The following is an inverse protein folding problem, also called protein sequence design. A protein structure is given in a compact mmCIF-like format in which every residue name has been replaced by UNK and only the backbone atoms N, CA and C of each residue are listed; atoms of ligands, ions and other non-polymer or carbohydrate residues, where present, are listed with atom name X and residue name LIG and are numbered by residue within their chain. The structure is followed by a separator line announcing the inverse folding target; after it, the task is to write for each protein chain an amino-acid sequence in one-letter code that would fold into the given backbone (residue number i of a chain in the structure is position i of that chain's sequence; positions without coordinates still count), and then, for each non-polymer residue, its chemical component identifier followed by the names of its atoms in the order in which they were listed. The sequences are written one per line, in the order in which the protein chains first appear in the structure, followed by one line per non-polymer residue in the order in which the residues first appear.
data_IF_682030545234
#
_entry.id   IF_682030545234
#
_cell.length_a   1.000
_cell.length_b   1.000
_cell.length_c   1.000
_cell.angle_alpha   90.00
_cell.angle_beta   90.00
_cell.angle_gamma   90.00
#
_symmetry.space_group_name_H-M   'P 1'
#
loop_
_entity.id
_entity.type
_entity.pdbx_description
1 polymer ?
#
# COMPACT_ATOMS: atom_id res chain seq x y z
N UNK A 1 22.49 13.95 11.81
CA UNK A 1 20.68 14.11 13.20
C UNK A 1 20.30 12.71 13.72
N UNK A 2 20.16 12.51 15.02
CA UNK A 2 19.34 11.48 14.69
C UNK A 2 18.12 11.29 14.22
N UNK A 3 17.93 10.21 13.48
CA UNK A 3 16.51 9.78 12.44
C UNK A 3 16.00 10.30 13.94
N UNK A 4 14.52 10.60 13.47
CA UNK A 4 13.15 10.95 13.98
C UNK A 4 12.48 9.05 14.71
N UNK A 5 12.28 9.23 16.10
CA UNK A 5 11.48 7.94 16.20
C UNK A 5 10.41 7.50 15.79
N UNK A 6 9.98 6.96 15.25
CA UNK A 6 8.77 6.07 14.59
C UNK A 6 7.59 6.18 15.50
N UNK A 7 6.81 7.32 15.44
CA UNK A 7 5.72 6.88 16.26
C UNK A 7 4.53 6.57 15.27
N UNK A 8 4.29 6.38 14.28
CA UNK A 8 3.85 5.47 13.28
C UNK A 8 3.43 5.86 11.88
N UNK A 9 3.00 5.14 10.81
CA UNK A 9 3.31 5.23 9.73
C UNK A 9 2.27 4.81 8.97
N UNK A 10 1.97 5.92 8.38
CA UNK A 10 1.18 5.80 6.94
C UNK A 10 1.45 5.08 6.09
N UNK A 11 0.82 3.88 5.72
CA UNK A 11 1.33 3.04 4.76
C UNK A 11 1.16 2.69 3.03
N UNK A 12 0.39 4.10 2.87
CA UNK A 12 -0.94 4.25 1.39
C UNK A 12 -1.59 5.28 1.50
N UNK A 13 -0.66 6.27 1.32
CA UNK A 13 -1.51 7.84 0.62
C UNK A 13 -0.92 8.17 -1.00
N UNK A 14 -1.30 9.10 -1.93
CA UNK A 14 -0.63 9.59 -2.96
C UNK A 14 -0.73 11.23 -2.55
N UNK A 15 0.33 11.64 -3.46
CA UNK A 15 0.49 12.94 -4.23
C UNK A 15 0.56 13.13 -5.37
N UNK A 16 0.06 14.52 -5.41
CA UNK A 16 -0.33 14.84 -7.06
C UNK A 16 -0.54 16.40 -6.93
N UNK A 17 -0.63 17.13 -8.21
CA UNK A 17 -0.87 18.21 -8.49
C UNK A 17 -1.41 18.27 -9.84
N UNK A 18 -2.39 18.84 -10.06
CA UNK A 18 -2.83 19.50 -11.24
C UNK A 18 -2.24 19.82 -12.37
N UNK A 19 -2.46 19.78 -13.79
CA UNK A 19 -1.33 19.82 -14.48
C UNK A 19 0.10 19.13 -14.76
N UNK A 20 0.02 17.99 -13.72
CA UNK A 20 0.86 16.65 -14.38
C UNK A 20 0.72 15.93 -15.45
N UNK A 21 1.71 15.11 -16.58
CA UNK A 21 0.90 14.80 -17.49
C UNK A 21 0.53 13.15 -17.07
N UNK A 22 -0.97 13.01 -17.59
CA UNK A 22 -1.82 12.08 -17.41
C UNK A 22 -1.50 10.74 -18.13
N UNK A 23 -1.46 9.42 -17.85
CA UNK A 23 -1.21 8.04 -18.34
C UNK A 23 -2.35 8.19 -19.60
N UNK A 24 -2.50 7.66 -20.75
CA UNK A 24 -3.24 7.72 -21.78
C UNK A 24 -4.43 6.78 -21.03
N UNK A 25 -3.80 5.62 -21.20
CA UNK A 25 -4.84 4.65 -20.47
C UNK A 25 -4.87 4.66 -18.85
N UNK A 26 -6.05 5.50 -18.45
CA UNK A 26 -6.33 5.54 -16.76
C UNK A 26 -7.94 5.82 -16.55
N UNK A 27 -8.30 5.24 -15.52
CA UNK A 27 -9.89 5.43 -15.22
C UNK A 27 -10.08 6.58 -14.28
N UNK A 28 -9.26 7.37 -13.99
CA UNK A 28 -9.85 8.93 -13.50
C UNK A 28 -8.68 9.88 -13.86
N UNK A 29 -8.99 11.15 -13.63
CA UNK A 29 -8.30 12.50 -14.04
C UNK A 29 -8.59 13.32 -12.82
N UNK A 30 -8.08 13.41 -11.76
CA UNK A 30 -8.57 14.78 -10.75
C UNK A 30 -7.89 15.79 -11.26
N UNK A 31 -9.10 16.94 -10.90
CA UNK A 31 -9.57 18.28 -11.10
C UNK A 31 -8.76 18.95 -9.77
N UNK A 32 -8.16 18.41 -9.04
CA UNK A 32 -7.60 19.33 -7.36
C UNK A 32 -6.07 18.60 -7.29
N UNK A 33 -5.61 19.12 -6.42
CA UNK A 33 -4.23 18.94 -6.02
C UNK A 33 -4.32 18.38 -4.61
N UNK A 34 -3.24 16.91 -4.14
CA UNK A 34 -3.21 16.46 -2.96
C UNK A 34 -1.54 16.79 -2.74
N UNK A 35 -1.23 17.90 -2.23
CA UNK A 35 0.37 18.47 -2.32
C UNK A 35 0.94 17.45 -1.14
N UNK A 36 1.98 17.14 -1.25
CA UNK A 36 3.14 16.83 0.01
C UNK A 36 3.14 17.55 1.05
N UNK A 37 2.76 18.79 1.09
CA UNK A 37 2.74 20.03 2.14
C UNK A 37 1.44 19.60 3.12
N UNK A 38 0.35 19.35 2.18
CA UNK A 38 -0.49 19.09 3.11
C UNK A 38 -0.61 17.58 3.46
N UNK A 39 -0.49 16.95 2.89
CA UNK A 39 0.10 15.69 3.63
C UNK A 39 1.00 15.55 4.71
N UNK A 40 1.94 16.32 4.96
CA UNK A 40 2.97 16.31 5.47
C UNK A 40 1.95 17.04 6.94
N UNK A 41 0.94 17.92 7.04
CA UNK A 41 -0.14 18.62 7.84
C UNK A 41 -0.49 17.48 8.47
N UNK A 42 -1.46 16.85 7.34
CA UNK A 42 -2.17 16.01 8.14
C UNK A 42 -1.37 14.71 8.76
N UNK A 43 -0.32 14.22 8.53
CA UNK A 43 1.01 13.41 9.34
C UNK A 43 0.92 13.65 10.83
N UNK A 44 1.31 15.28 10.82
CA UNK A 44 1.72 15.71 11.97
C UNK A 44 0.75 16.37 12.74
N UNK A 45 -0.47 16.47 12.28
CA UNK A 45 -1.72 16.59 13.13
C UNK A 45 -2.34 15.12 13.75
N UNK A 46 -1.86 14.06 13.44
CA UNK A 46 -2.45 12.66 13.99
C UNK A 46 -1.30 12.44 14.62
N UNK A 47 -0.13 12.96 14.37
CA UNK A 47 0.83 12.08 15.21
C UNK A 47 1.92 11.22 14.41
N UNK A 48 1.47 10.86 13.55
CA UNK A 48 1.90 10.19 12.37
C UNK A 48 3.03 10.97 11.64
N UNK A 49 4.29 9.84 12.47
CA UNK A 49 5.81 10.64 11.97
C UNK A 49 6.45 10.35 10.44
N UNK A 50 5.73 9.06 9.75
CA UNK A 50 6.15 8.65 8.44
C UNK A 50 5.14 8.04 7.56
N UNK A 51 5.27 7.73 5.99
CA UNK A 51 4.47 8.28 5.23
C UNK A 51 4.89 7.14 4.24
N UNK A 52 4.01 6.60 3.32
CA UNK A 52 4.56 5.76 2.47
C UNK A 52 3.56 6.22 0.70
N UNK A 53 4.31 6.70 -0.12
CA UNK A 53 4.16 7.74 -1.50
C UNK A 53 3.76 6.36 -1.99
N UNK A 54 2.46 6.01 -2.67
CA UNK A 54 2.19 5.01 -3.92
C UNK A 54 1.98 5.92 -4.56
N UNK A 55 2.61 5.37 -6.01
CA UNK A 55 2.26 6.01 -7.22
C UNK A 55 0.73 5.90 -7.84
N UNK A 56 0.19 7.57 -8.17
CA UNK A 56 -1.12 7.21 -8.40
C UNK A 56 -1.28 6.51 -9.86
N UNK A 57 -1.89 5.88 -10.23
CA UNK A 57 -2.64 4.73 -11.51
C UNK A 57 -2.80 5.57 -12.37
N UNK A 58 -2.95 6.73 -12.38
CA UNK A 58 -3.53 7.83 -13.47
C UNK A 58 -2.31 8.51 -14.08
N UNK A 59 -1.14 8.15 -13.08
CA UNK A 59 0.00 9.43 -13.25
C UNK A 59 1.03 8.00 -14.29
N UNK A 60 0.64 6.97 -14.79
CA UNK A 60 1.31 5.99 -15.10
C UNK A 60 2.69 5.43 -14.27
N UNK A 61 3.69 5.76 -15.55
CA UNK A 61 4.89 5.32 -14.89
C UNK A 61 5.63 6.62 -15.08
N UNK A 62 5.21 7.51 -15.03
CA UNK A 62 6.29 8.77 -14.87
C UNK A 62 6.13 9.31 -13.14
N UNK A 63 7.13 8.42 -12.91
CA UNK A 63 7.38 8.84 -11.12
C UNK A 63 7.89 9.73 -10.72
N UNK A 64 8.02 11.01 -11.19
CA UNK A 64 8.94 11.99 -10.98
C UNK A 64 8.66 12.57 -10.30
N UNK A 65 7.18 13.07 -10.00
CA UNK A 65 6.53 13.95 -8.58
C UNK A 65 6.49 12.65 -7.75
N UNK A 66 6.58 11.69 -7.76
CA UNK A 66 7.01 10.79 -6.49
C UNK A 66 8.49 10.97 -5.91
N UNK A 67 9.24 11.18 -7.01
CA UNK A 67 10.79 10.64 -6.62
C UNK A 67 10.84 12.01 -5.80
N UNK A 68 10.76 13.22 -6.76
CA UNK A 68 10.46 14.83 -6.44
C UNK A 68 10.20 14.98 -4.53
N UNK A 69 8.74 14.00 -3.94
CA UNK A 69 8.08 14.13 -2.70
C UNK A 69 9.86 13.54 -1.70
N UNK A 70 9.92 12.42 -2.32
CA UNK A 70 10.85 11.30 -1.49
C UNK A 70 12.33 12.26 -1.53
N UNK A 71 12.55 12.87 -2.22
CA UNK A 71 14.07 13.65 -2.00
C UNK A 71 13.88 14.90 -1.22
N UNK A 72 12.43 15.24 -1.01
CA UNK A 72 12.00 16.63 0.07
C UNK A 72 12.37 16.21 1.14
N UNK A 73 11.61 15.12 1.61
CA UNK A 73 11.43 14.73 2.94
C UNK A 73 11.79 12.93 2.83
N UNK A 74 13.31 12.44 2.98
CA UNK A 74 14.00 11.27 3.27
C UNK A 74 14.13 10.69 3.96
N UNK A 75 14.11 11.23 5.14
CA UNK A 75 14.22 10.53 6.67
C UNK A 75 12.00 10.66 7.25
N UNK A 76 11.15 10.63 6.36
CA UNK A 76 10.12 10.66 6.54
C UNK A 76 9.27 9.98 5.61
N UNK A 77 9.44 9.44 4.57
CA UNK A 77 9.15 8.94 3.61
C UNK A 77 9.72 7.99 2.89
N UNK A 78 8.91 7.00 2.55
CA UNK A 78 9.19 5.42 1.24
C UNK A 78 7.93 6.05 0.30
N UNK A 79 8.80 5.50 -1.18
CA UNK A 79 8.05 5.40 -1.96
C UNK A 79 7.55 4.14 -2.74
N UNK A 80 6.65 3.92 -3.55
CA UNK A 80 5.71 2.34 -4.10
C UNK A 80 5.67 2.86 -5.47
N UNK A 81 6.30 3.08 -6.52
CA UNK A 81 6.73 2.93 -8.08
C UNK A 81 5.61 1.98 -9.06
N UNK A 82 5.25 2.68 -10.08
CA UNK A 82 4.76 1.98 -10.85
C UNK A 82 5.43 1.89 -11.94
N UNK A 83 5.94 1.13 -12.68
CA UNK A 83 7.24 0.92 -13.79
C UNK A 83 6.60 -0.18 -14.86
N UNK A 84 7.26 -0.38 -15.97
CA UNK A 84 6.89 -0.67 -16.77
C UNK A 84 7.81 -1.96 -16.57
N UNK A 85 7.55 -3.39 -17.40
CA UNK A 85 8.36 -4.89 -17.13
C UNK A 85 9.80 -4.34 -18.04
N UNK A 86 9.68 -3.72 -19.22
CA UNK A 86 11.18 -3.67 -19.82
C UNK A 86 12.12 -2.20 -18.93
N UNK A 87 11.42 -1.71 -17.45
CA UNK A 87 12.71 -0.94 -16.94
C UNK A 87 13.83 -1.37 -16.79
N UNK A 88 14.73 -0.29 -16.83
CA UNK A 88 16.22 -0.67 -17.27
C UNK A 88 16.37 -0.62 -15.56
N UNK A 89 17.98 -1.44 -15.40
CA UNK A 89 18.66 -1.47 -13.87
C UNK A 89 19.22 -0.09 -13.68
N UNK A 90 19.27 0.67 -13.90
CA UNK A 90 19.82 2.10 -13.61
C UNK A 90 18.75 2.80 -13.50
N UNK A 91 17.62 2.68 -13.67
CA UNK A 91 16.23 3.22 -13.32
C UNK A 91 16.33 3.25 -11.99
N UNK A 92 15.72 1.64 -11.62
CA UNK A 92 15.64 1.04 -10.42
C UNK A 92 16.22 1.71 -9.40
N UNK A 93 18.10 1.60 -9.92
CA UNK A 93 18.91 1.28 -8.68
C UNK A 93 18.50 3.23 -8.77
N UNK A 94 17.91 3.85 -9.54
CA UNK A 94 18.14 5.47 -9.04
C UNK A 94 17.06 5.64 -8.66
N UNK A 95 15.99 4.83 -8.40
CA UNK A 95 14.36 5.04 -7.86
C UNK A 95 14.99 4.49 -5.91
N UNK A 96 15.46 3.31 -5.82
CA UNK A 96 16.43 2.52 -4.64
C UNK A 96 16.48 3.79 -3.86
N UNK A 97 18.00 4.50 -4.48
CA UNK A 97 18.50 5.79 -4.27
C UNK A 97 17.69 6.55 -3.57
N UNK A 98 16.67 6.71 -4.64
CA UNK A 98 15.45 7.85 -3.72
C UNK A 98 14.52 7.39 -2.75
N UNK A 99 14.86 6.22 -2.39
CA UNK A 99 13.67 5.91 -1.58
C UNK A 99 12.73 5.03 -1.47
N UNK A 100 12.87 4.58 -3.21
CA UNK A 100 11.62 3.33 -3.49
C UNK A 100 11.85 2.09 -2.73
N UNK A 101 10.68 1.36 -2.38
CA UNK A 101 10.93 0.26 -1.92
C UNK A 101 10.01 -0.84 -2.11
N UNK A 102 8.97 -0.41 -3.13
CA UNK A 102 8.53 -1.44 -3.99
C UNK A 102 8.09 -0.68 -5.47
N UNK A 103 7.38 -1.93 -5.60
CA UNK A 103 6.68 -1.19 -7.13
C UNK A 103 5.36 -1.65 -7.03
N UNK A 104 4.16 -0.94 -7.93
CA UNK A 104 2.37 -1.29 -7.61
C UNK A 104 1.91 -1.89 -9.09
N UNK A 105 1.41 -2.92 -8.58
CA UNK A 105 0.40 -3.51 -9.37
C UNK A 105 -1.00 -3.00 -9.44
N UNK A 106 -1.25 -1.85 -9.89
CA UNK A 106 -3.22 -1.63 -9.98
C UNK A 106 -3.70 -2.09 -10.89
N UNK A 107 -4.17 -3.05 -10.88
CA UNK A 107 -5.29 -4.13 -11.93
C UNK A 107 -6.51 -4.16 -11.84
N UNK A 108 -6.83 -3.48 -10.60
CA UNK A 108 -8.45 -3.18 -10.92
C UNK A 108 -8.90 -3.02 -12.16
N UNK A 109 -10.64 -3.70 -12.70
CA UNK A 109 -11.07 -3.69 -13.45
C UNK A 109 -10.15 -3.23 -14.74
N UNK A 110 -8.79 -3.74 -14.74
CA UNK A 110 -7.89 -4.24 -16.22
C UNK A 110 -7.95 -5.98 -16.65
N UNK A 111 -7.71 -6.25 -17.04
CA UNK A 111 -6.86 -7.43 -17.92
C UNK A 111 -5.81 -7.88 -16.92
N UNK A 112 -5.86 -9.07 -16.43
CA UNK A 112 -4.49 -9.64 -15.91
C UNK A 112 -3.62 -9.80 -17.15
N UNK A 113 -2.11 -9.18 -16.99
CA UNK A 113 -0.96 -9.50 -17.59
C UNK A 113 -0.86 -10.71 -17.68
N UNK A 114 -0.37 -10.86 -18.93
CA UNK A 114 0.38 -12.40 -18.93
C UNK A 114 1.73 -12.30 -18.30
N UNK A 115 2.00 -12.77 -16.96
CA UNK A 115 3.36 -12.95 -16.13
C UNK A 115 3.90 -14.21 -16.27
N UNK A 116 3.90 -14.87 -17.01
CA UNK A 116 4.84 -16.00 -17.57
C UNK A 116 5.12 -15.29 -18.92
N UNK A 117 5.30 -14.14 -19.38
CA UNK A 117 6.30 -13.20 -20.10
C UNK A 117 7.36 -13.25 -19.66
N UNK A 118 8.51 -13.05 -20.51
CA UNK A 118 9.94 -13.12 -19.98
C UNK A 118 10.21 -11.36 -19.50
N UNK A 119 9.51 -10.83 -19.69
CA UNK A 119 9.75 -9.28 -19.33
C UNK A 119 9.26 -9.31 -17.48
N UNK A 120 7.98 -9.41 -17.56
CA UNK A 120 7.62 -10.39 -16.14
C UNK A 120 8.57 -10.52 -15.54
N UNK A 121 9.28 -12.08 -15.62
CA UNK A 121 9.84 -12.71 -15.02
C UNK A 121 11.16 -11.77 -14.75
N UNK A 122 11.37 -11.78 -15.26
CA UNK A 122 12.81 -10.81 -15.66
C UNK A 122 12.54 -9.43 -14.39
N UNK A 123 11.53 -8.38 -14.00
CA UNK A 123 10.82 -7.60 -13.40
C UNK A 123 11.22 -8.14 -12.32
N UNK A 124 10.47 -8.88 -11.57
CA UNK A 124 10.11 -9.85 -10.47
C UNK A 124 11.38 -9.97 -9.63
N UNK A 125 12.42 -10.65 -10.12
CA UNK A 125 13.47 -11.01 -10.36
C UNK A 125 14.53 -9.97 -9.80
N UNK A 126 14.19 -8.78 -10.36
CA UNK A 126 15.12 -7.59 -9.86
C UNK A 126 14.76 -6.66 -8.82
N UNK A 127 12.94 -6.92 -8.67
CA UNK A 127 12.38 -6.90 -7.57
C UNK A 127 12.36 -7.43 -6.02
N UNK A 128 13.08 -8.45 -6.76
CA UNK A 128 13.40 -9.24 -5.39
C UNK A 128 15.20 -8.83 -5.37
N UNK A 129 15.86 -8.96 -6.25
CA UNK A 129 17.48 -8.44 -5.73
C UNK A 129 17.41 -7.58 -5.17
N UNK A 130 16.71 -6.24 -5.44
CA UNK A 130 16.43 -4.86 -4.36
C UNK A 130 15.74 -5.04 -3.00
N UNK A 131 15.47 -6.31 -2.86
CA UNK A 131 14.39 -6.73 -1.78
C UNK A 131 13.60 -5.90 -1.53
N UNK A 132 12.99 -5.68 -2.62
CA UNK A 132 11.55 -4.72 -2.89
C UNK A 132 10.58 -5.41 -2.95
N UNK A 133 9.14 -5.34 -2.07
CA UNK A 133 8.01 -5.81 -2.02
C UNK A 133 7.06 -5.28 -3.73
N UNK A 134 6.21 -6.37 -3.58
CA UNK A 134 5.06 -6.38 -4.88
C UNK A 134 3.99 -5.93 -4.45
N UNK A 135 3.25 -4.28 -4.72
CA UNK A 135 2.03 -4.09 -4.37
C UNK A 135 1.13 -4.74 -5.25
N UNK A 136 0.11 -4.78 -4.26
CA UNK A 136 -0.84 -5.59 -5.39
C UNK A 136 -2.31 -4.85 -5.00
N UNK A 137 -3.14 -4.28 -5.63
CA UNK A 137 -4.42 -3.89 -6.19
C UNK A 137 -5.44 -4.54 -7.19
N UNK A 138 -6.28 -5.82 -6.57
CA UNK A 138 -6.89 -6.42 -7.85
C UNK A 138 -8.39 -6.40 -6.61
N UNK A 139 -9.23 -6.99 -7.75
CA UNK A 139 -10.70 -7.50 -7.08
C UNK A 139 -10.14 -9.08 -6.26
N UNK A 140 -10.51 -9.24 -5.32
CA UNK A 140 -10.42 -10.41 -4.37
C UNK A 140 -10.28 -11.98 -5.16
N UNK A 141 -11.66 -11.68 -5.82
CA UNK A 141 -11.71 -13.33 -7.13
C UNK A 141 -10.29 -13.12 -7.86
N UNK A 142 -9.26 -12.18 -8.05
CA UNK A 142 -8.57 -12.53 -9.55
C UNK A 142 -7.02 -12.74 -8.45
N UNK A 143 -7.21 -12.72 -7.02
CA UNK A 143 -5.77 -12.63 -6.52
C UNK A 143 -4.92 -13.89 -6.18
N UNK A 144 -5.46 -14.85 -6.52
CA UNK A 144 -4.80 -15.95 -6.66
C UNK A 144 -4.03 -16.24 -7.84
N UNK A 145 -4.37 -15.61 -9.09
CA UNK A 145 -4.05 -15.65 -10.03
C UNK A 145 -2.94 -14.82 -10.05
N UNK A 146 -3.00 -13.18 -9.97
CA UNK A 146 -2.45 -12.83 -9.57
C UNK A 146 -1.15 -12.26 -8.27
N UNK A 147 -1.53 -12.79 -7.41
CA UNK A 147 -0.38 -13.41 -6.39
C UNK A 147 0.70 -14.16 -6.84
N UNK A 148 0.15 -15.47 -7.58
CA UNK A 148 1.33 -16.73 -7.50
C UNK A 148 2.18 -16.37 -8.56
N UNK A 149 2.26 -15.19 -9.38
CA UNK A 149 3.64 -15.20 -10.31
C UNK A 149 4.38 -14.59 -9.42
N UNK A 150 4.00 -13.50 -8.48
CA UNK A 150 5.00 -12.86 -7.67
C UNK A 150 5.69 -13.71 -6.62
N UNK A 151 4.74 -14.62 -5.71
CA UNK A 151 5.33 -15.65 -4.91
C UNK A 151 6.37 -16.31 -5.50
N UNK A 152 5.83 -17.03 -6.64
CA UNK A 152 6.76 -17.75 -7.44
C UNK A 152 8.20 -17.35 -7.50
N UNK A 153 7.72 -15.70 -7.75
CA UNK A 153 9.37 -15.27 -8.33
C UNK A 153 10.33 -14.80 -7.24
N UNK A 154 9.62 -15.39 -5.68
CA UNK A 154 10.15 -15.11 -4.56
C UNK A 154 10.25 -13.71 -3.91
N UNK A 155 9.29 -13.11 -4.33
CA UNK A 155 8.89 -11.25 -3.85
C UNK A 155 8.20 -11.30 -2.42
N UNK A 156 8.26 -10.50 -1.83
CA UNK A 156 7.17 -9.80 -0.73
C UNK A 156 5.63 -9.61 -1.66
N UNK A 157 4.93 -9.73 -1.21
CA UNK A 157 4.16 -9.34 -1.96
C UNK A 157 3.11 -8.73 -0.50
N UNK A 158 2.40 -7.40 -0.85
CA UNK A 158 1.74 -6.50 -0.17
C UNK A 158 0.37 -6.61 -1.35
N UNK A 159 -0.48 -6.44 -0.12
CA UNK A 159 -2.24 -6.57 -0.96
C UNK A 159 -2.91 -5.62 -0.74
N UNK A 160 -3.25 -4.58 -1.25
CA UNK A 160 -4.35 -3.37 -1.40
C UNK A 160 -5.36 -3.79 -0.45
N UNK A 161 -5.90 -2.52 0.59
CA UNK A 161 -7.23 -2.35 0.42
C UNK A 161 -7.48 -3.82 1.04
N UNK A 162 -7.56 -4.89 2.69
CA UNK A 162 -8.45 -5.60 2.44
C UNK A 162 -8.43 -7.03 1.86
N UNK A 163 -7.47 -6.34 0.47
CA UNK A 163 -7.84 -7.54 -0.62
C UNK A 163 -9.18 -7.49 -1.48
N UNK A 164 -9.55 -6.70 -1.25
CA UNK A 164 -10.98 -6.35 -2.18
C UNK A 164 -11.96 -7.06 -2.17
N UNK A 165 -12.54 -7.83 -0.89
CA UNK A 165 -13.61 -8.93 -0.79
C UNK A 165 -14.50 -7.74 -1.58
N UNK A 166 -15.38 -8.63 -2.46
CA UNK A 166 -16.88 -8.18 -3.54
C UNK A 166 -18.10 -8.50 -2.00
N UNK A 167 -17.67 -9.09 -1.20
CA UNK A 167 -18.83 -9.64 -0.41
C UNK A 167 -19.16 -8.91 1.34
N UNK A 168 -20.05 -8.98 2.10
CA UNK A 168 -19.99 -8.61 3.41
C UNK A 168 -20.98 -9.89 4.14
N UNK A 169 -20.60 -11.20 4.53
CA UNK A 169 -19.34 -10.81 5.49
C UNK A 169 -18.38 -11.12 4.45
N UNK A 170 -16.98 -10.41 4.40
CA UNK A 170 -15.79 -10.92 3.70
C UNK A 170 -15.34 -12.19 3.53
N UNK A 171 -15.53 -13.23 4.54
CA UNK A 171 -15.40 -14.47 5.01
C UNK A 171 -16.10 -15.48 3.76
N UNK A 172 -17.57 -14.72 3.53
CA UNK A 172 -18.07 -15.68 1.87
C UNK A 172 -17.55 -14.80 0.47
N UNK A 173 -16.28 -14.29 0.54
CA UNK A 173 -15.32 -14.45 -0.59
C UNK A 173 -14.46 -15.33 -0.53
N UNK A 174 -14.60 -16.03 -1.87
CA UNK A 174 -13.70 -17.24 -1.79
C UNK A 174 -12.05 -16.26 -2.27
N UNK A 175 -11.84 -15.42 -2.88
CA UNK A 175 -10.92 -14.43 -2.61
C UNK A 175 -10.29 -14.13 -1.36
N UNK A 176 -11.17 -13.99 -0.73
CA UNK A 176 -10.74 -13.34 0.13
C UNK A 176 -10.54 -14.85 1.40
N UNK A 177 -10.82 -15.72 0.97
CA UNK A 177 -10.78 -17.24 1.59
C UNK A 177 -8.98 -17.50 1.05
N UNK A 178 -8.87 -17.47 -0.04
CA UNK A 178 -7.63 -17.65 -0.55
C UNK A 178 -6.35 -16.53 -0.03
N UNK A 179 -6.51 -15.29 0.40
CA UNK A 179 -5.84 -14.04 1.35
C UNK A 179 -5.62 -14.73 2.42
N UNK A 180 -6.89 -15.38 2.90
CA UNK A 180 -6.30 -15.99 4.46
C UNK A 180 -5.22 -16.80 4.42
N UNK A 181 -5.49 -17.77 3.86
CA UNK A 181 -5.02 -18.81 3.54
C UNK A 181 -3.25 -18.91 3.30
N UNK A 182 -2.94 -18.01 2.41
CA UNK A 182 -1.66 -17.06 1.80
C UNK A 182 -0.88 -17.06 2.82
N UNK A 183 -1.46 -16.44 3.91
CA UNK A 183 -0.21 -16.07 5.17
C UNK A 183 0.15 -17.19 5.88
N UNK A 184 0.12 -18.43 5.30
CA UNK A 184 1.24 -19.53 5.80
C UNK A 184 2.11 -19.31 4.79
N UNK A 185 2.48 -18.82 4.07
CA UNK A 185 4.09 -18.39 3.55
C UNK A 185 4.94 -17.76 3.73
N UNK A 186 4.46 -16.96 4.48
CA UNK A 186 5.28 -15.67 5.52
C UNK A 186 5.57 -14.60 4.91
N UNK A 187 5.44 -14.59 3.23
CA UNK A 187 5.74 -13.50 2.46
C UNK A 187 4.62 -12.40 1.76
N UNK A 188 3.38 -12.48 2.49
CA UNK A 188 2.15 -11.67 2.10
C UNK A 188 2.01 -10.57 3.33
N UNK A 189 1.79 -9.58 2.39
CA UNK A 189 0.97 -8.32 3.87
C UNK A 189 0.04 -7.91 3.16
N UNK A 190 -0.57 -7.32 4.53
CA UNK A 190 -2.18 -6.70 3.73
C UNK A 190 -2.36 -5.53 4.51
N UNK A 191 -2.66 -4.78 3.69
CA UNK A 191 -3.20 -3.23 4.05
C UNK A 191 -4.67 -3.02 5.04
N UNK A 192 -4.77 -2.70 5.84
CA UNK A 192 -5.92 -2.62 6.46
C UNK A 192 -6.16 -0.92 6.16
N UNK A 193 -6.79 -0.12 4.99
CA UNK A 193 -7.35 0.67 4.64
C UNK A 193 -8.66 0.48 3.57
N UNK A 194 -8.81 1.68 3.31
CA UNK A 194 -9.90 2.38 2.67
C UNK A 194 -11.11 0.96 2.14
N UNK A 195 -11.57 0.91 3.63
CA UNK A 195 -12.84 0.23 3.74
C UNK A 195 -13.66 0.17 3.40
N UNK A 196 -14.27 2.02 2.25
CA UNK A 196 -15.15 2.50 1.46
C UNK A 196 -14.92 1.96 0.56
N UNK A 197 -13.89 2.26 -0.15
CA UNK A 197 -13.63 0.58 -1.59
C UNK A 197 -14.60 -0.62 -1.63
N UNK A 198 -14.64 -1.17 -0.46
CA UNK A 198 -14.94 -2.26 -0.67
C UNK A 198 -16.57 -2.80 -0.15
N UNK A 199 -16.83 -1.39 0.63
CA UNK A 199 -18.36 -1.80 0.83
C UNK A 199 -19.46 -0.81 1.13
N UNK A 200 -20.49 -0.43 0.91
CA UNK A 200 -21.23 0.44 1.16
C UNK A 200 -20.89 1.15 2.74
N UNK A 201 -21.18 2.39 2.49
CA UNK A 201 -21.59 3.10 3.96
C UNK A 201 -22.26 2.71 4.73
N UNK A 202 -23.03 2.19 4.58
CA UNK A 202 -23.63 1.63 5.93
C UNK A 202 -23.60 0.26 6.33
N UNK A 203 -23.07 -0.52 5.55
CA UNK A 203 -22.26 -1.80 6.31
C UNK A 203 -20.77 -1.39 6.20
N UNK A 204 -20.30 -0.75 6.18
CA UNK A 204 -18.54 -0.39 5.49
C UNK A 204 -18.17 -0.56 7.18
N UNK A 205 -18.25 0.15 8.48
CA UNK A 205 -17.89 -0.15 9.62
C UNK A 205 -17.77 -1.90 10.60
N UNK A 206 -19.01 -2.71 10.29
CA UNK A 206 -19.04 -4.07 10.55
C UNK A 206 -17.95 -4.74 9.73
N UNK A 207 -18.86 -4.68 8.32
CA UNK A 207 -17.85 -5.54 7.27
C UNK A 207 -16.53 -5.32 7.46
N UNK A 208 -16.09 -4.11 7.84
CA UNK A 208 -14.38 -3.87 7.48
C UNK A 208 -13.91 -4.51 9.35
N UNK A 209 -14.17 -4.16 10.34
CA UNK A 209 -14.36 -4.91 11.68
C UNK A 209 -13.68 -6.51 11.45
N UNK A 210 -14.64 -7.09 11.00
CA UNK A 210 -15.05 -8.65 10.59
C UNK A 210 -14.08 -9.06 9.68
N UNK A 211 -13.39 -8.28 8.56
CA UNK A 211 -11.94 -8.49 7.92
C UNK A 211 -10.44 -8.51 8.89
N UNK A 212 -11.16 -7.45 9.19
CA UNK A 212 -9.89 -7.19 10.04
C UNK A 212 -9.23 -7.78 10.89
N UNK A 213 -10.76 -8.59 11.59
CA UNK A 213 -10.25 -9.53 12.66
C UNK A 213 -9.87 -11.02 12.40
N UNK A 214 -10.65 -11.19 11.03
CA UNK A 214 -10.11 -12.62 10.30
C UNK A 214 -8.85 -12.36 9.76
N UNK A 215 -8.24 -11.25 8.89
CA UNK A 215 -6.61 -10.74 8.59
C UNK A 215 -5.59 -10.83 9.78
N UNK A 216 -6.38 -10.23 11.20
CA UNK A 216 -5.26 -10.16 12.47
C UNK A 216 -4.87 -12.08 13.12
N UNK A 217 -6.26 -12.83 12.81
CA UNK A 217 -6.26 -13.95 13.39
C UNK A 217 -5.18 -14.80 12.63
N UNK A 218 -5.39 -14.69 11.35
CA UNK A 218 -4.69 -15.10 9.84
C UNK A 218 -2.91 -14.49 10.04
N UNK A 219 -3.01 -13.63 9.71
CA UNK A 219 -1.89 -12.97 9.72
C UNK A 219 -0.80 -12.60 11.01
N UNK A 220 -1.74 -12.48 11.86
CA UNK A 220 -0.85 -11.68 13.15
C UNK A 220 -0.72 -10.32 12.87
N UNK A 221 0.07 -9.50 13.58
CA UNK A 221 0.18 -8.26 13.61
C UNK A 221 1.38 -7.66 12.55
N UNK A 222 2.29 -8.84 12.83
CA UNK A 222 3.39 -8.47 11.95
C UNK A 222 3.42 -8.68 10.38
N UNK A 223 2.15 -8.80 9.64
CA UNK A 223 2.00 -9.00 8.72
C UNK A 223 0.74 -8.07 8.25
N UNK A 224 0.60 -7.46 9.07
CA UNK A 224 -0.47 -6.13 8.98
C UNK A 224 0.30 -4.66 8.73
N UNK A 225 0.01 -3.80 7.97
CA UNK A 225 -0.40 -2.38 8.12
C UNK A 225 -1.33 -1.81 7.73
N UNK A 226 -1.53 -0.41 8.34
CA UNK A 226 -2.45 0.15 8.22
C UNK A 226 -1.86 1.84 6.90
N UNK A 227 -2.97 1.83 6.04
CA UNK A 227 -3.24 3.35 5.26
C UNK A 227 -4.03 4.13 5.47
N UNK A 228 -4.05 5.04 5.35
CA UNK A 228 -5.12 6.70 5.13
C UNK A 228 -5.51 6.25 3.83
N UNK A 229 -5.25 5.97 2.74
CA UNK A 229 -5.53 6.17 1.13
C UNK A 229 -5.88 7.16 1.24
N UNK A 230 -5.34 8.77 1.75
CA UNK A 230 -5.49 9.84 1.53
C UNK A 230 -5.10 9.92 -0.08
N UNK A 231 -5.63 11.15 -0.85
CA UNK A 231 -6.86 11.85 -0.48
C UNK A 231 -8.02 11.48 -0.99
N UNK A 232 -7.99 10.12 -0.54
CA UNK A 232 -9.19 9.26 -0.83
C UNK A 232 -9.94 9.45 -2.10
N UNK A 233 -9.18 9.30 -3.65
CA UNK A 233 -9.18 9.51 -4.82
C UNK A 233 -10.48 9.02 -5.29
N UNK A 234 -11.45 9.46 -5.76
CA UNK A 234 -12.95 9.74 -5.94
C UNK A 234 -14.02 8.91 -4.75
N UNK A 235 -13.33 9.29 -3.80
CA UNK A 235 -14.48 8.76 -2.33
C UNK A 235 -14.03 10.32 -1.59
N UNK A 236 -14.02 11.26 -2.16
CA UNK A 236 -13.60 12.42 -0.94
C UNK A 236 -14.62 13.09 -0.37
N UNK A 237 -16.33 12.83 -0.98
CA UNK A 237 -17.35 13.05 0.03
C UNK A 237 -17.73 11.88 1.25
N UNK A 238 -16.77 11.26 1.21
CA UNK A 238 -17.29 10.40 1.99
C UNK A 238 -16.27 9.58 3.36
N UNK A 239 -15.12 10.02 2.67
CA UNK A 239 -13.78 9.50 3.33
C UNK A 239 -12.84 11.16 3.51
N UNK A 240 -12.32 11.13 4.84
CA UNK A 240 -11.19 12.23 5.41
C UNK A 240 -10.15 11.01 6.20
N UNK A 241 -9.32 11.75 6.39
CA UNK A 241 -7.92 10.66 7.13
C UNK A 241 -8.47 10.86 8.50
N UNK A 242 -9.05 11.78 9.20
CA UNK A 242 -9.10 11.44 10.86
C UNK A 242 -9.97 10.14 11.04
N UNK A 243 -11.26 9.95 10.10
CA UNK A 243 -12.06 8.56 10.29
C UNK A 243 -11.24 7.79 9.90
N UNK A 244 -10.23 7.75 8.79
CA UNK A 244 -9.59 6.19 8.40
C UNK A 244 -8.66 6.03 9.57
N UNK A 245 -7.83 7.18 10.37
CA UNK A 245 -7.12 6.71 11.24
C UNK A 245 -7.92 6.26 12.31
N UNK A 246 -8.88 6.50 12.79
CA UNK A 246 -9.94 6.47 14.27
C UNK A 246 -10.57 5.13 13.83
N UNK A 247 -10.42 4.49 13.01
CA UNK A 247 -11.29 3.43 11.95
C UNK A 247 -10.23 2.38 12.64
N UNK A 248 -8.78 2.52 12.86
CA UNK A 248 -8.06 1.31 13.01
C UNK A 248 -8.05 1.19 14.73
N UNK A 249 -8.38 1.81 15.11
CA UNK A 249 -9.14 1.45 17.06
C UNK A 249 -10.26 0.47 16.87
N UNK A 250 -11.03 0.86 16.35
CA UNK A 250 -12.21 0.13 16.47
C UNK A 250 -11.41 -1.64 15.34
N UNK A 251 -11.31 -1.28 14.67
CA UNK A 251 -10.88 -3.15 13.80
C UNK A 251 -10.12 -3.80 14.50
N UNK A 252 -9.00 -3.24 15.09
CA UNK A 252 -7.86 -3.61 15.94
C UNK A 252 -7.56 -2.83 17.71
N UNK A 253 -8.72 -3.60 18.28
CA UNK A 253 -9.02 -3.09 19.89
C UNK A 253 -7.81 -3.41 20.49
N UNK A 254 -6.86 -4.29 20.68
CA UNK A 254 -5.91 -4.66 21.23
C UNK A 254 -4.72 -3.48 20.53
N UNK A 255 -4.20 -2.63 21.68
CA UNK A 255 -3.16 -1.62 21.56
C UNK A 255 -1.89 -2.01 21.30
N UNK A 256 -1.17 -3.14 21.88
CA UNK A 256 -0.17 -4.14 21.33
C UNK A 256 -0.02 -4.33 19.84
N UNK A 257 -1.26 -4.80 19.63
CA UNK A 257 -1.01 -4.91 17.97
C UNK A 257 -1.10 -4.19 17.14
N UNK A 258 -1.88 -2.80 17.50
CA UNK A 258 -2.20 -1.74 16.65
C UNK A 258 -0.75 -1.12 16.70
N UNK A 259 -0.07 -1.04 17.59
CA UNK A 259 1.28 -0.62 17.72
C UNK A 259 2.14 -1.13 16.98
N UNK A 260 2.17 -2.70 16.94
CA UNK A 260 3.07 -3.49 15.59
C UNK A 260 2.40 -2.93 14.18
N UNK A 261 1.11 -2.55 14.04
CA UNK A 261 0.76 -2.64 12.68
C UNK A 261 1.02 -0.84 12.22
N UNK A 262 1.49 -0.32 13.06
CA UNK A 262 1.27 1.41 12.67
C UNK A 262 3.17 1.85 12.90
N UNK A 263 3.62 1.18 13.33
CA UNK A 263 5.23 1.14 13.75
C UNK A 263 6.29 0.09 13.65
N UNK A 264 6.58 -0.99 13.96
CA UNK A 264 7.03 -2.24 13.75
C UNK A 264 7.06 -2.84 12.42
N UNK A 265 5.74 -3.14 12.06
CA UNK A 265 5.45 -4.07 10.61
C UNK A 265 5.96 -2.88 9.81
N UNK A 266 5.57 -1.75 9.58
CA UNK A 266 5.75 -0.89 8.35
C UNK A 266 7.25 -0.40 8.59
N UNK A 267 7.69 -0.10 9.57
CA UNK A 267 9.34 0.14 9.75
C UNK A 267 10.42 -0.97 8.56
N UNK A 268 9.71 -2.43 9.23
CA UNK A 268 10.71 -3.37 8.59
C UNK A 268 10.12 -3.69 7.29
N UNK A 269 9.24 -3.34 7.13
CA UNK A 269 8.49 -3.67 5.44
C UNK A 269 9.55 -2.87 4.56
N UNK A 270 9.02 -1.09 5.11
CA UNK A 270 9.32 -0.11 3.94
C UNK A 270 10.88 0.71 4.31
N UNK A 271 11.42 -0.87 4.74
CA UNK A 271 13.05 -0.22 5.45
C UNK A 271 13.02 1.22 5.96
N UNK A 272 12.27 1.87 6.77
CA UNK A 272 12.89 3.36 7.67
C UNK A 272 13.57 2.72 9.03
N UNK A 273 14.84 3.77 8.65
CA UNK A 273 15.80 3.46 9.78
C UNK A 273 15.21 3.53 11.06
N UNK A 274 15.30 2.46 11.98
CA UNK A 274 14.99 2.42 13.32
C UNK A 274 15.84 3.30 14.36
N UNK A 275 15.93 4.34 14.38
CA UNK A 275 16.80 4.72 15.91
C UNK A 275 16.37 3.86 16.78
N UNK A 276 17.11 3.17 17.16
CA UNK A 276 16.67 2.32 18.95
C UNK A 276 15.55 2.06 18.92
N UNK A 277 14.98 1.40 18.54
CA UNK A 277 13.43 0.47 18.96
C UNK A 277 13.86 -0.80 19.86
N UNK A 278 15.10 -0.85 20.38
CA UNK A 278 15.99 -2.06 21.19
C UNK A 278 16.70 -0.66 22.02
N UNK A 279 15.88 -0.22 23.22
CA UNK A 279 16.02 -0.02 24.36
C UNK A 279 14.94 -0.14 25.66
#
# INVERSE_FOLDING_TARGET
MPSAAITAVDSHAHVFVRGLPLAAARRHAPDYDATLDEYLGLLDAHGVSHGVLVQPSFLGTDNRFLIDALHACPERLRGVAVVDPGVDDATLQAMSAAGVCGIRLNLVGMPLPDFSQPGWRRLFARVRALDWHVELHRESRDLPLAAQAVLDAGCALVVDHFGRPASAPASSDEGFAWLLDAAACGRVWVKLSAAYRNWPVASEAAAAGDAAQALLKAFGPDHLVWGSDWPHTQHREIADYAAAHAALADWVPDAAARRRILVETPARLFKFKTGDIDK
#
